data_IF_723026758426
#
_entry.id   IF_723026758426
#
_cell.length_a   1.000
_cell.length_b   1.000
_cell.length_c   1.000
_cell.angle_alpha   90.00
_cell.angle_beta   90.00
_cell.angle_gamma   90.00
#
_symmetry.space_group_name_H-M   'P 1'
#
loop_
_entity.id
_entity.type
_entity.pdbx_description
1 polymer ?
#
# COMPACT_ATOMS: atom_id res chain seq x y z
N UNK A 1 -20.19 -5.55 -7.79
CA UNK A 1 -19.31 -3.98 -7.56
C UNK A 1 -18.19 -4.08 -7.18
N UNK A 2 -18.83 -3.30 -5.70
CA UNK A 2 -17.92 -3.43 -4.54
C UNK A 2 -16.71 -4.38 -4.28
N UNK A 3 -16.98 -5.62 -4.07
CA UNK A 3 -16.26 -6.68 -4.08
C UNK A 3 -15.30 -7.06 -5.25
N UNK A 4 -15.43 -7.01 -6.26
CA UNK A 4 -14.55 -6.83 -7.65
C UNK A 4 -13.38 -6.08 -7.02
N UNK A 5 -13.59 -4.16 -6.68
CA UNK A 5 -12.73 -3.40 -6.78
C UNK A 5 -11.90 -3.51 -5.62
N UNK A 6 -12.68 -4.35 -4.15
CA UNK A 6 -11.75 -4.87 -2.98
C UNK A 6 -10.60 -5.88 -3.43
N UNK A 7 -10.82 -6.44 -4.66
CA UNK A 7 -10.41 -7.73 -5.11
C UNK A 7 -8.78 -7.27 -5.84
N UNK A 8 -9.20 -6.32 -6.49
CA UNK A 8 -8.18 -5.81 -7.09
C UNK A 8 -7.20 -4.76 -6.49
N UNK A 9 -7.71 -4.44 -5.41
CA UNK A 9 -7.10 -3.74 -4.97
C UNK A 9 -6.27 -4.28 -3.61
N UNK A 10 -6.50 -4.99 -3.46
CA UNK A 10 -5.94 -6.29 -2.58
C UNK A 10 -4.78 -7.21 -3.45
N UNK A 11 -5.06 -7.46 -5.00
CA UNK A 11 -4.54 -8.06 -5.72
C UNK A 11 -2.99 -6.97 -5.99
N UNK A 12 -3.29 -5.37 -6.24
CA UNK A 12 -2.09 -4.52 -6.08
C UNK A 12 -1.41 -4.63 -5.30
N UNK A 13 -1.73 -5.00 -3.82
CA UNK A 13 -0.66 -4.93 -2.45
C UNK A 13 -0.34 -6.39 -2.68
N UNK A 14 -1.14 -7.40 -2.72
CA UNK A 14 -0.66 -8.46 -2.19
C UNK A 14 0.76 -9.24 -3.53
N UNK A 15 0.35 -9.03 -5.11
CA UNK A 15 0.88 -9.21 -5.93
C UNK A 15 2.45 -9.39 -5.88
N UNK A 16 3.08 -8.21 -5.83
CA UNK A 16 4.65 -7.83 -5.47
C UNK A 16 5.19 -8.01 -4.54
N UNK A 17 4.08 -8.81 -3.25
CA UNK A 17 4.64 -9.49 -2.05
C UNK A 17 4.98 -10.32 -2.68
N UNK A 18 3.81 -11.34 -3.07
CA UNK A 18 4.52 -12.96 -3.42
C UNK A 18 5.68 -12.80 -4.31
N UNK A 19 5.50 -12.02 -5.28
CA UNK A 19 7.14 -12.10 -5.99
C UNK A 19 8.03 -11.83 -5.65
N UNK A 20 7.91 -11.00 -4.53
CA UNK A 20 9.40 -11.08 -3.76
C UNK A 20 9.44 -11.92 -2.69
N UNK A 21 8.66 -12.88 -2.80
CA UNK A 21 8.99 -14.18 -1.41
C UNK A 21 9.56 -15.26 -2.69
N UNK A 22 8.69 -15.19 -3.44
CA UNK A 22 8.83 -16.10 -4.95
C UNK A 22 10.06 -16.55 -5.49
N UNK A 23 11.12 -15.38 -4.83
CA UNK A 23 12.23 -15.20 -5.46
C UNK A 23 13.01 -16.69 -5.18
N UNK A 24 13.97 -17.16 -5.64
CA UNK A 24 15.15 -17.78 -5.34
C UNK A 24 16.56 -17.57 -5.06
N UNK A 25 17.08 -16.46 -5.49
CA UNK A 25 18.16 -15.87 -5.50
C UNK A 25 18.67 -14.78 -4.19
N UNK A 26 17.41 -14.95 -3.02
CA UNK A 26 18.20 -14.26 -2.06
C UNK A 26 18.07 -15.44 -0.64
N UNK A 27 18.67 -15.52 -0.04
CA UNK A 27 18.29 -15.66 1.60
C UNK A 27 16.68 -15.94 2.15
N UNK A 28 16.23 -17.04 2.71
CA UNK A 28 15.09 -16.85 3.64
C UNK A 28 14.65 -16.05 4.11
N UNK A 29 15.51 -15.36 4.95
CA UNK A 29 15.30 -14.24 5.49
C UNK A 29 15.07 -12.76 5.01
N UNK A 30 15.51 -12.42 4.20
CA UNK A 30 15.46 -10.91 3.54
C UNK A 30 14.53 -11.43 2.45
N UNK A 31 14.15 -12.63 2.12
CA UNK A 31 12.89 -12.66 1.46
C UNK A 31 11.41 -12.24 1.75
N UNK A 32 11.65 -13.07 3.05
CA UNK A 32 9.97 -12.76 3.90
C UNK A 32 10.28 -11.49 4.85
N UNK A 33 11.19 -10.86 4.97
CA UNK A 33 11.66 -9.64 5.47
C UNK A 33 11.21 -8.39 4.26
N UNK A 34 11.52 -8.64 3.08
CA UNK A 34 11.54 -8.05 1.93
C UNK A 34 9.44 -7.85 0.96
N UNK A 35 8.94 -9.49 1.13
CA UNK A 35 7.81 -9.28 1.10
C UNK A 35 7.04 -8.88 2.35
N UNK A 36 7.02 -8.70 3.72
CA UNK A 36 6.71 -8.25 4.65
C UNK A 36 6.39 -6.59 4.45
N UNK A 37 7.48 -5.64 4.17
CA UNK A 37 7.92 -4.34 3.72
C UNK A 37 6.60 -4.17 3.02
N UNK A 38 6.85 -4.93 1.77
CA UNK A 38 6.30 -4.53 0.12
C UNK A 38 4.50 -4.62 0.50
N UNK A 39 4.04 -5.40 1.44
CA UNK A 39 2.61 -5.74 1.82
C UNK A 39 2.64 -4.86 3.30
N UNK A 40 3.43 -4.73 4.50
CA UNK A 40 2.91 -3.90 5.79
C UNK A 40 2.54 -2.54 5.27
N UNK A 41 3.85 -1.99 4.55
CA UNK A 41 4.18 -0.58 4.43
C UNK A 41 2.88 0.27 3.84
N UNK A 42 2.02 -0.16 2.82
CA UNK A 42 0.91 0.35 2.11
C UNK A 42 -0.46 -0.55 2.81
N UNK A 43 -0.89 -1.07 3.70
CA UNK A 43 -1.93 -1.62 4.19
C UNK A 43 -1.85 -0.56 5.82
N UNK A 44 -0.74 -0.66 6.53
CA UNK A 44 -0.71 1.11 7.25
C UNK A 44 -0.71 2.06 6.57
N UNK A 45 0.04 2.68 5.85
CA UNK A 45 -0.35 3.58 5.80
C UNK A 45 -1.95 4.36 5.04
N UNK A 46 -2.33 3.12 4.20
CA UNK A 46 -4.17 3.28 3.96
C UNK A 46 -4.55 3.29 5.33
N UNK A 47 -4.61 2.50 6.60
CA UNK A 47 -5.17 2.25 7.43
C UNK A 47 -5.28 3.89 8.50
N UNK A 48 -3.96 4.64 8.40
CA UNK A 48 -3.74 6.19 8.67
C UNK A 48 -4.56 6.93 7.99
N UNK A 49 -4.56 6.71 6.53
CA UNK A 49 -5.19 7.95 5.63
C UNK A 49 -6.52 7.19 5.97
N UNK A 50 -7.46 6.55 6.21
CA UNK A 50 -8.73 6.66 6.59
C UNK A 50 -9.06 6.22 8.22
N UNK A 51 -8.36 5.67 9.42
CA UNK A 51 -8.80 5.81 10.54
C UNK A 51 -8.75 7.71 11.11
N UNK A 52 -8.05 8.16 10.65
CA UNK A 52 -8.25 9.47 11.10
C UNK A 52 -9.31 10.49 11.15
N UNK A 53 -10.31 10.06 10.22
CA UNK A 53 -11.49 11.60 9.48
C UNK A 53 -12.36 11.60 10.76
N UNK A 54 -12.54 11.32 11.86
CA UNK A 54 -14.09 10.95 12.85
C UNK A 54 -14.12 12.31 14.16
N UNK A 55 -12.79 12.53 13.88
CA UNK A 55 -12.31 13.50 15.73
C UNK A 55 -11.90 14.84 15.05
N UNK A 56 -11.22 15.07 13.93
CA UNK A 56 -10.86 16.06 13.84
C UNK A 56 -11.83 17.41 12.99
N UNK A 57 -12.27 18.46 13.35
CA UNK A 57 -12.99 19.67 13.18
C UNK A 57 -12.59 20.25 11.67
N UNK A 58 -11.65 20.09 11.67
CA UNK A 58 -10.73 20.45 10.27
C UNK A 58 -10.91 19.72 9.16
N UNK A 59 -11.86 18.21 9.12
CA UNK A 59 -12.50 17.48 7.87
C UNK A 59 -13.72 18.53 7.36
N UNK A 60 -14.20 19.18 8.31
CA UNK A 60 -15.73 19.80 8.72
C UNK A 60 -15.54 20.93 7.82
N UNK A 61 -14.20 21.97 7.85
CA UNK A 61 -14.08 22.87 7.30
C UNK A 61 -13.91 22.86 5.96
N UNK A 62 -13.42 22.05 5.51
CA UNK A 62 -12.41 21.66 3.83
C UNK A 62 -12.99 20.48 3.21
N UNK A 63 -14.04 20.04 3.18
CA UNK A 63 -14.25 18.68 2.65
C UNK A 63 -14.40 18.39 2.15
N UNK A 64 -14.30 19.51 1.13
CA UNK A 64 -13.69 19.01 -0.70
C UNK A 64 -11.71 18.63 -0.68
N UNK A 65 -11.27 19.22 -0.03
CA UNK A 65 -9.70 19.39 0.12
C UNK A 65 -9.03 18.46 1.02
N UNK A 66 -9.71 17.77 1.83
CA UNK A 66 -9.91 16.35 2.54
C UNK A 66 -9.99 15.33 2.01
N UNK A 67 -11.15 14.86 0.93
CA UNK A 67 -11.48 14.34 0.32
C UNK A 67 -10.67 14.12 -1.08
N UNK A 68 -10.07 14.82 -1.57
CA UNK A 68 -9.43 14.70 -2.77
C UNK A 68 -7.68 14.90 -2.05
N UNK A 69 -6.91 15.41 -1.05
CA UNK A 69 -6.06 14.28 -0.46
C UNK A 69 -6.03 12.96 -0.10
N UNK A 70 -7.09 12.06 0.63
CA UNK A 70 -7.13 11.07 0.79
C UNK A 70 -7.49 10.21 -0.57
N UNK A 71 -8.16 10.98 -1.58
CA UNK A 71 -8.15 10.23 -2.35
C UNK A 71 -6.92 9.79 -3.38
N UNK A 72 -5.75 11.24 -3.62
CA UNK A 72 -4.84 11.32 -3.55
C UNK A 72 -3.63 10.27 -2.67
N UNK A 73 -3.73 10.35 -1.43
CA UNK A 73 -3.07 9.44 -0.64
C UNK A 73 -3.54 7.43 -0.83
N UNK A 74 -4.22 7.77 -1.16
CA UNK A 74 -4.83 6.27 -1.64
C UNK A 74 -4.58 5.47 -2.73
N UNK A 75 -4.60 6.21 -4.03
CA UNK A 75 -4.00 6.07 -5.02
C UNK A 75 -1.96 6.08 -4.74
N UNK A 76 -1.68 7.05 -4.29
CA UNK A 76 0.06 6.97 -4.05
C UNK A 76 -0.10 5.56 -2.67
N UNK A 77 -0.66 4.83 -2.24
CA UNK A 77 -0.71 3.87 -1.42
C UNK A 77 -0.66 2.57 -2.28
N UNK A 78 -1.66 2.66 -3.57
CA UNK A 78 -1.46 1.33 -4.42
C UNK A 78 -0.30 1.33 -4.97
N UNK A 79 0.08 2.68 -5.31
CA UNK A 79 1.72 2.28 -6.49
C UNK A 79 2.88 2.36 -5.62
N UNK A 80 2.61 2.59 -4.65
CA UNK A 80 3.54 2.10 -3.51
C UNK A 80 4.24 0.89 -3.71
N UNK A 81 3.33 -0.28 -3.30
CA UNK A 81 3.88 -1.52 -3.15
C UNK A 81 4.89 -1.80 -4.05
N UNK A 82 4.37 -1.65 -5.26
CA UNK A 82 5.41 -2.10 -6.77
C UNK A 82 6.71 -0.88 -6.40
N UNK A 83 6.68 0.53 -6.09
CA UNK A 83 7.81 0.96 -6.06
C UNK A 83 8.88 0.46 -5.48
N UNK A 84 8.23 0.17 -3.84
CA UNK A 84 8.89 -0.83 -3.14
C UNK A 84 9.80 -2.35 -3.34
N UNK A 85 8.68 -3.20 -4.52
CA UNK A 85 9.26 -4.17 -4.97
C UNK A 85 10.19 -4.01 -5.74
N UNK A 86 10.04 -2.84 -7.18
CA UNK A 86 11.69 -2.35 -7.93
C UNK A 86 12.81 -1.81 -6.96
N UNK A 87 12.55 -1.02 -6.38
CA UNK A 87 13.65 -0.60 -5.45
C UNK A 87 14.60 -1.39 -4.77
N UNK A 88 13.53 -2.49 -4.25
CA UNK A 88 14.43 -3.45 -3.35
C UNK A 88 15.18 -4.94 -4.12
N UNK A 89 14.20 -4.81 -5.69
CA UNK A 89 14.41 -6.32 -6.31
C UNK A 89 15.19 -5.97 -7.60
N UNK A 90 14.99 -4.41 -7.91
CA UNK A 90 15.54 -4.08 -9.22
C UNK A 90 17.39 -4.02 -8.99
N UNK A 91 17.87 -3.55 -7.72
CA UNK A 91 18.98 -3.61 -7.75
C UNK A 91 19.92 -5.15 -7.77
N UNK A 92 20.11 -5.19 -9.52
CA UNK A 92 20.59 -6.16 -9.56
C UNK A 92 21.82 -4.87 -11.18
#
# INVERSE_FOLDING_TARGET
MRALFVLIAFGMVAVPALLALARSDLPRGRRIVNALIVFLAPAFALGLIHGVPELDGRALQYPVAWTTLRLVLTGLALILPWCLYVWLNGRR
#
